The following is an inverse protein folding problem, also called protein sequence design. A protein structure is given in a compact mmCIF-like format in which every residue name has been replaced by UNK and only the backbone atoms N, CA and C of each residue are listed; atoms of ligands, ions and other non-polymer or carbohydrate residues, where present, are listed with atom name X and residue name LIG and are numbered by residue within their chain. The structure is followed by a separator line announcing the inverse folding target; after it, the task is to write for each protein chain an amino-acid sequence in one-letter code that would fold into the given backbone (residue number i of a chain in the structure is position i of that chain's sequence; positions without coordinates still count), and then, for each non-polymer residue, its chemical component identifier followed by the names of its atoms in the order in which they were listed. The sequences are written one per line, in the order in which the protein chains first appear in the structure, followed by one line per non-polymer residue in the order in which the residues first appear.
data_IF_742695130131
#
_entry.id   IF_742695130131
#
_cell.length_a   1.000
_cell.length_b   1.000
_cell.length_c   1.000
_cell.angle_alpha   90.00
_cell.angle_beta   90.00
_cell.angle_gamma   90.00
#
_symmetry.space_group_name_H-M   'P 1'
#
loop_
_entity.id
_entity.type
_entity.pdbx_description
1 polymer ?
#
# COMPACT_ATOMS: atom_id res chain seq x y z
N UNK A 1 22.86 -57.49 4.61
CA UNK A 1 22.26 -58.01 6.16
C UNK A 1 22.43 -56.99 7.20
N UNK A 2 21.49 -57.14 7.76
CA UNK A 2 20.65 -58.03 8.69
C UNK A 2 19.39 -57.46 8.56
N UNK A 3 17.76 -57.60 8.57
CA UNK A 3 16.55 -57.59 9.12
C UNK A 3 16.19 -57.94 10.30
N UNK A 4 15.67 -56.86 11.27
CA UNK A 4 14.88 -57.20 12.31
C UNK A 4 13.49 -56.24 12.20
N UNK A 5 12.80 -57.27 12.29
CA UNK A 5 11.32 -56.75 12.47
C UNK A 5 10.80 -57.55 14.05
N UNK A 6 9.96 -56.52 14.45
CA UNK A 6 9.33 -56.84 15.81
C UNK A 6 8.06 -56.18 15.67
N UNK A 7 6.88 -57.14 15.82
CA UNK A 7 5.07 -56.61 15.91
C UNK A 7 5.09 -57.39 17.22
N UNK A 8 4.21 -56.94 18.11
CA UNK A 8 3.42 -57.45 19.35
C UNK A 8 2.41 -56.60 19.66
N UNK A 9 1.40 -56.67 19.55
CA UNK A 9 0.18 -57.89 19.49
C UNK A 9 -0.96 -57.05 20.94
N UNK A 10 -2.05 -57.29 20.33
CA UNK A 10 -3.48 -56.71 20.42
C UNK A 10 -3.72 -57.15 22.22
N UNK A 11 -4.49 -56.74 23.20
CA UNK A 11 -5.52 -57.61 24.37
C UNK A 11 -6.62 -56.23 24.13
N UNK A 12 -7.72 -57.31 23.77
CA UNK A 12 -8.72 -56.83 24.31
C UNK A 12 -8.88 -57.35 25.84
N UNK A 13 -9.99 -56.44 26.55
CA UNK A 13 -11.10 -57.11 27.66
C UNK A 13 -12.18 -55.92 27.71
N UNK A 14 -12.95 -57.22 27.31
CA UNK A 14 -14.20 -57.01 28.08
C UNK A 14 -14.65 -57.53 29.37
N UNK A 15 -15.60 -56.30 29.91
CA UNK A 15 -16.17 -56.57 31.62
C UNK A 15 -17.02 -55.71 31.81
N UNK A 16 -18.28 -56.68 32.16
CA UNK A 16 -19.76 -55.95 31.84
C UNK A 16 -20.11 -55.29 32.82
N UNK A 17 -21.32 -55.06 32.55
CA UNK A 17 -22.42 -54.44 34.13
C UNK A 17 -22.53 -54.78 35.11
N UNK A 18 -23.11 -53.87 35.67
CA UNK A 18 -23.74 -53.83 37.28
C UNK A 18 -23.86 -52.29 38.02
N UNK A 19 -25.51 -51.83 38.19
CA UNK A 19 -26.24 -51.02 38.50
C UNK A 19 -26.38 -50.53 39.65
N UNK A 20 -27.35 -49.60 39.36
CA UNK A 20 -27.80 -48.98 40.34
C UNK A 20 -27.07 -48.12 41.43
N UNK A 21 -27.49 -46.45 41.76
CA UNK A 21 -28.82 -46.01 42.63
C UNK A 21 -28.06 -44.69 42.61
N UNK A 22 -29.68 -43.64 42.76
CA UNK A 22 -29.61 -42.37 42.81
C UNK A 22 -29.07 -41.83 43.57
N UNK A 23 -28.71 -40.32 43.40
CA UNK A 23 -28.60 -39.16 44.35
C UNK A 23 -28.20 -37.75 43.36
N UNK A 24 -29.02 -37.07 43.91
CA UNK A 24 -28.84 -35.68 42.95
C UNK A 24 -28.14 -34.76 43.54
N UNK A 25 -26.41 -34.62 43.25
CA UNK A 25 -25.65 -33.87 43.88
C UNK A 25 -26.06 -31.80 42.84
N UNK A 26 -26.68 -30.94 43.43
CA UNK A 26 -26.39 -29.90 43.24
C UNK A 26 -25.90 -28.97 42.10
N UNK A 27 -26.55 -28.59 41.09
CA UNK A 27 -26.00 -27.54 40.19
C UNK A 27 -25.20 -26.70 40.79
N UNK A 28 -24.17 -26.62 40.74
CA UNK A 28 -23.16 -25.41 40.51
C UNK A 28 -23.43 -25.09 39.20
N UNK A 29 -24.04 -23.37 39.43
CA UNK A 29 -24.06 -22.91 38.15
C UNK A 29 -22.79 -21.80 37.97
N UNK A 30 -22.11 -23.24 37.14
CA UNK A 30 -20.86 -21.95 36.82
C UNK A 30 -21.19 -20.84 35.63
N UNK A 31 -21.38 -19.91 36.09
CA UNK A 31 -21.56 -18.63 35.35
C UNK A 31 -20.28 -18.08 34.98
N UNK A 32 -19.58 -18.97 34.02
CA UNK A 32 -18.22 -18.58 33.17
C UNK A 32 -18.75 -17.58 32.05
N UNK A 33 -18.29 -16.40 32.24
CA UNK A 33 -18.85 -15.24 31.59
C UNK A 33 -18.57 -15.50 30.08
N UNK A 34 -19.42 -15.73 29.42
CA UNK A 34 -20.12 -15.38 27.80
C UNK A 34 -19.52 -13.88 27.33
N UNK A 35 -17.91 -13.74 27.49
CA UNK A 35 -17.18 -12.79 26.25
C UNK A 35 -18.44 -13.08 25.20
N UNK A 36 -18.96 -12.20 25.03
CA UNK A 36 -20.15 -12.57 23.49
C UNK A 36 -19.00 -12.60 22.22
N UNK A 37 -19.64 -14.22 21.63
CA UNK A 37 -19.27 -14.45 20.60
C UNK A 37 -19.12 -14.00 19.42
N UNK A 38 -18.99 -13.64 18.58
CA UNK A 38 -18.56 -12.92 17.45
C UNK A 38 -19.61 -13.25 16.60
N UNK A 39 -21.12 -12.05 15.84
CA UNK A 39 -21.85 -12.50 15.43
C UNK A 39 -22.13 -12.67 13.90
N UNK A 40 -20.59 -12.36 13.45
CA UNK A 40 -20.24 -12.17 11.89
C UNK A 40 -18.87 -12.15 11.56
N UNK A 41 -18.45 -12.54 10.36
CA UNK A 41 -17.15 -12.20 10.13
C UNK A 41 -17.10 -11.13 8.79
N UNK A 42 -15.61 -10.97 8.98
CA UNK A 42 -15.16 -10.04 8.03
C UNK A 42 -13.58 -10.54 7.41
N UNK A 43 -13.49 -10.70 5.90
CA UNK A 43 -12.18 -11.12 5.86
C UNK A 43 -11.70 -9.73 4.96
N UNK A 44 -10.75 -9.53 5.15
CA UNK A 44 -9.90 -8.17 4.83
C UNK A 44 -8.33 -8.85 3.64
N UNK A 45 -8.45 -8.52 2.92
CA UNK A 45 -7.08 -8.67 1.92
C UNK A 45 -6.57 -7.48 1.81
N UNK A 46 -5.11 -6.82 2.23
CA UNK A 46 -4.81 -5.54 2.46
C UNK A 46 -3.22 -5.51 2.20
N UNK A 47 -2.52 -4.63 1.60
CA UNK A 47 -1.01 -4.24 2.15
C UNK A 47 -0.96 -4.58 3.95
N UNK A 48 0.29 -5.16 3.80
CA UNK A 48 0.95 -5.39 5.27
C UNK A 48 1.03 -3.84 6.26
N UNK A 49 0.82 -3.89 7.04
CA UNK A 49 1.00 -2.65 7.96
C UNK A 49 -0.16 -1.27 7.46
N UNK A 50 -0.77 -1.49 7.00
CA UNK A 50 -1.98 -0.82 6.27
C UNK A 50 -2.95 -0.50 7.10
N UNK A 51 -2.61 -0.77 8.34
CA UNK A 51 -3.94 -0.49 9.48
C UNK A 51 -3.82 -0.30 10.80
N UNK A 52 -3.72 0.25 11.51
CA UNK A 52 -3.32 0.52 13.13
C UNK A 52 -4.28 -1.10 13.88
N UNK A 53 -3.20 -1.63 14.14
CA UNK A 53 -3.79 -3.20 14.47
C UNK A 53 -5.20 -2.37 15.67
N UNK A 54 -4.86 -1.63 16.71
CA UNK A 54 -5.68 -1.13 17.80
C UNK A 54 -7.03 -0.53 17.28
N UNK A 55 -7.33 -0.32 16.09
CA UNK A 55 -8.56 0.35 15.39
C UNK A 55 -9.21 -0.93 14.87
N UNK A 56 -8.13 -2.11 14.22
CA UNK A 56 -9.17 -3.47 13.36
C UNK A 56 -9.32 -4.16 14.76
N UNK A 57 -8.69 -4.54 15.90
CA UNK A 57 -9.45 -4.82 17.35
C UNK A 57 -10.66 -4.06 17.87
N UNK A 58 -10.76 -2.44 18.05
CA UNK A 58 -11.76 -2.45 18.44
C UNK A 58 -13.34 -2.06 17.72
N UNK A 59 -13.12 -2.16 16.18
CA UNK A 59 -14.00 -2.40 15.28
C UNK A 59 -14.78 -3.92 15.82
N UNK A 60 -13.83 -5.04 15.51
CA UNK A 60 -13.85 -5.83 15.70
C UNK A 60 -14.88 -6.55 16.95
N UNK A 61 -14.48 -6.08 17.95
CA UNK A 61 -15.00 -5.44 19.44
C UNK A 61 -16.47 -4.96 19.87
N UNK A 62 -16.40 -4.01 19.28
CA UNK A 62 -17.37 -2.96 19.34
C UNK A 62 -19.04 -3.37 17.84
N UNK A 63 -18.43 -4.09 17.01
CA UNK A 63 -19.31 -4.90 16.34
C UNK A 63 -19.85 -5.89 16.71
N UNK A 64 -18.90 -6.68 17.26
CA UNK A 64 -19.28 -8.14 17.55
C UNK A 64 -18.55 -9.28 16.18
N UNK A 65 -17.71 -8.89 15.40
CA UNK A 65 -17.40 -9.41 14.16
C UNK A 65 -15.92 -9.42 14.12
N UNK A 66 -15.48 -10.97 13.84
CA UNK A 66 -14.39 -11.49 13.64
C UNK A 66 -13.45 -10.95 12.56
N UNK A 67 -12.50 -10.10 12.91
CA UNK A 67 -12.18 -9.62 11.44
C UNK A 67 -10.90 -10.40 11.43
N UNK A 68 -10.66 -11.06 10.27
CA UNK A 68 -9.31 -11.84 9.55
C UNK A 68 -8.86 -10.99 8.61
N UNK A 69 -7.53 -10.76 8.45
CA UNK A 69 -6.70 -10.22 7.78
C UNK A 69 -5.64 -11.13 7.06
N UNK A 70 -5.34 -10.92 5.59
CA UNK A 70 -4.71 -11.45 5.23
C UNK A 70 -3.62 -10.43 4.17
N UNK A 71 -2.55 -10.65 3.76
CA UNK A 71 -1.76 -9.55 3.25
C UNK A 71 -1.12 -9.84 1.82
N UNK A 72 -0.89 -8.77 0.92
CA UNK A 72 -0.48 -8.73 -0.21
C UNK A 72 1.14 -7.96 -0.12
N UNK A 73 1.79 -8.23 -1.32
CA UNK A 73 3.05 -6.92 -1.37
C UNK A 73 2.88 -6.53 -2.79
N UNK A 74 1.84 -6.86 -3.79
CA UNK A 74 1.76 -6.44 -5.23
C UNK A 74 0.41 -6.50 -5.70
N UNK A 75 -0.15 -5.35 -6.27
CA UNK A 75 -1.63 -5.15 -6.93
C UNK A 75 -1.64 -6.58 -8.20
N UNK A 76 -0.56 -6.86 -8.50
CA UNK A 76 -0.49 -8.27 -9.24
C UNK A 76 -0.73 -9.29 -8.53
N UNK A 77 -0.82 -9.63 -6.89
CA UNK A 77 -0.81 -10.45 -5.70
C UNK A 77 -2.60 -10.55 -6.01
N UNK A 78 -3.23 -9.14 -5.43
CA UNK A 78 -4.64 -9.01 -5.35
C UNK A 78 -5.64 -9.34 -6.69
N UNK A 79 -4.92 -8.54 -8.23
CA UNK A 79 -5.76 -8.97 -9.06
C UNK A 79 -5.90 -10.39 -9.63
N UNK A 80 -4.83 -11.58 -9.31
CA UNK A 80 -4.94 -12.71 -9.66
C UNK A 80 -5.77 -13.50 -8.70
N UNK A 81 -5.66 -12.89 -7.45
CA UNK A 81 -6.76 -13.24 -6.20
C UNK A 81 -8.45 -13.02 -6.90
N UNK A 82 -8.65 -11.43 -7.07
CA UNK A 82 -9.55 -10.91 -7.11
C UNK A 82 -9.97 -11.37 -8.90
N UNK A 83 -9.89 -12.13 -9.66
CA UNK A 83 -10.07 -12.09 -10.96
C UNK A 83 -10.70 -13.74 -10.99
N UNK A 84 -10.49 -14.53 -10.04
CA UNK A 84 -10.94 -15.78 -10.54
C UNK A 84 -11.91 -16.25 -9.87
N UNK A 85 -12.66 -15.11 -9.32
CA UNK A 85 -14.21 -14.93 -8.95
C UNK A 85 -14.68 -15.52 -7.57
N UNK A 86 -13.52 -16.17 -7.14
CA UNK A 86 -13.38 -16.77 -5.72
C UNK A 86 -12.37 -16.66 -4.82
N UNK A 87 -12.76 -15.32 -4.45
CA UNK A 87 -11.60 -14.62 -3.79
C UNK A 87 -11.78 -15.09 -2.40
N UNK A 88 -12.25 -15.32 -1.58
CA UNK A 88 -12.54 -15.38 -0.12
C UNK A 88 -12.40 -14.46 0.44
N UNK A 89 -12.86 -13.54 -0.37
CA UNK A 89 -12.32 -12.14 0.74
C UNK A 89 -13.16 -11.50 0.75
N UNK A 90 -14.29 -10.68 1.52
CA UNK A 90 -15.39 -9.39 1.92
C UNK A 90 -14.88 -7.93 1.79
N UNK A 91 -13.35 -7.44 1.89
CA UNK A 91 -12.88 -6.34 1.22
C UNK A 91 -11.41 -6.73 0.66
N UNK A 92 -10.99 -5.86 -0.39
CA UNK A 92 -9.87 -5.42 -0.52
C UNK A 92 -9.42 -4.07 -1.00
N UNK A 93 -7.84 -3.68 -1.20
CA UNK A 93 -7.67 -2.58 -1.16
C UNK A 93 -6.62 -2.15 -2.03
N UNK A 94 -7.04 -2.18 -3.35
CA UNK A 94 -6.06 -1.99 -4.96
C UNK A 94 -6.12 -0.83 -4.74
N UNK A 95 -4.45 -0.31 -5.47
CA UNK A 95 -4.68 0.87 -6.01
C UNK A 95 -5.44 1.46 -7.50
N UNK A 96 -6.09 2.07 -7.21
CA UNK A 96 -6.82 3.20 -8.30
C UNK A 96 -6.52 2.66 -9.70
N UNK A 97 -5.15 3.04 -9.96
CA UNK A 97 -4.72 2.57 -11.17
C UNK A 97 -4.66 0.96 -12.17
N UNK A 98 -4.62 0.11 -11.02
CA UNK A 98 -4.95 -1.61 -11.31
C UNK A 98 -6.55 -1.64 -11.05
N UNK A 99 -7.21 -1.42 -10.35
CA UNK A 99 -9.06 -1.61 -9.80
C UNK A 99 -9.47 -1.37 -11.33
N UNK A 100 -8.99 -0.46 -11.84
CA UNK A 100 -9.62 0.13 -13.33
C UNK A 100 -9.78 -0.83 -14.29
N UNK A 101 -8.82 -2.22 -14.35
CA UNK A 101 -9.14 -3.04 -15.62
C UNK A 101 -10.27 -4.37 -14.69
N UNK A 102 -9.96 -4.55 -13.22
CA UNK A 102 -11.04 -5.12 -12.41
C UNK A 102 -12.42 -4.72 -12.22
N UNK A 103 -12.51 -3.71 -12.68
CA UNK A 103 -13.58 -3.03 -12.89
C UNK A 103 -14.09 -3.70 -13.66
N UNK A 104 -13.35 -3.39 -14.85
CA UNK A 104 -14.04 -3.67 -16.54
C UNK A 104 -14.56 -5.00 -16.52
N UNK A 105 -13.43 -6.00 -15.62
CA UNK A 105 -13.80 -7.21 -15.72
C UNK A 105 -14.60 -8.09 -14.44
N UNK A 106 -15.58 -7.01 -14.41
CA UNK A 106 -16.44 -7.22 -13.43
C UNK A 106 -16.61 -8.05 -12.45
N UNK A 107 -14.96 -7.73 -11.72
CA UNK A 107 -14.28 -8.21 -10.10
C UNK A 107 -15.29 -7.67 -9.13
N UNK A 108 -15.98 -6.85 -9.10
CA UNK A 108 -16.18 -6.11 -7.28
C UNK A 108 -17.62 -5.99 -7.78
N UNK A 109 -18.25 -5.62 -7.05
CA UNK A 109 -19.55 -5.25 -6.41
C UNK A 109 -20.05 -3.66 -6.55
N UNK A 110 -20.92 -2.61 -6.88
CA UNK A 110 -21.51 -1.76 -6.65
C UNK A 110 -21.09 -1.26 -5.27
N UNK A 111 -21.29 0.00 -4.38
CA UNK A 111 -20.85 0.35 -3.32
C UNK A 111 -22.20 1.10 -3.01
N UNK A 112 -22.68 0.12 -1.81
CA UNK A 112 -23.85 1.29 -1.48
C UNK A 112 -23.65 2.63 -0.61
N UNK A 113 -23.47 3.30 -1.02
CA UNK A 113 -22.99 4.62 -0.09
C UNK A 113 -24.10 4.89 0.98
N UNK A 114 -25.26 4.52 1.24
CA UNK A 114 -26.61 4.71 1.97
C UNK A 114 -26.17 3.78 2.76
N UNK A 115 -25.49 3.29 3.59
CA UNK A 115 -24.53 2.46 4.87
C UNK A 115 -23.57 3.01 4.77
N UNK A 116 -22.88 3.81 4.43
CA UNK A 116 -21.75 4.90 4.46
C UNK A 116 -22.27 6.15 5.32
N UNK A 117 -22.34 6.48 6.20
CA UNK A 117 -22.77 7.55 6.57
C UNK A 117 -21.76 8.74 6.53
N UNK A 118 -20.37 8.32 6.69
CA UNK A 118 -18.97 8.92 6.37
C UNK A 118 -18.53 8.75 5.80
N UNK A 119 -18.95 8.78 4.50
CA UNK A 119 -18.85 8.85 3.07
C UNK A 119 -18.85 10.47 2.33
N UNK A 120 -19.61 11.29 3.60
CA UNK A 120 -19.11 13.04 3.25
C UNK A 120 -18.42 13.64 3.98
N UNK A 121 -17.04 12.38 4.33
CA UNK A 121 -16.06 12.99 5.04
C UNK A 121 -15.08 13.37 4.13
N UNK A 122 -14.83 11.95 3.31
CA UNK A 122 -14.08 12.49 1.99
C UNK A 122 -13.46 13.40 0.91
N UNK A 123 -12.51 13.51 0.91
CA UNK A 123 -12.17 14.75 0.44
C UNK A 123 -12.69 14.94 -1.02
N UNK A 124 -13.73 15.56 -1.55
CA UNK A 124 -14.54 15.91 -2.91
C UNK A 124 -13.24 15.98 -3.92
N UNK A 125 -12.22 16.71 -3.90
CA UNK A 125 -11.14 16.93 -5.05
C UNK A 125 -10.52 15.20 -5.19
N UNK A 126 -10.05 14.70 -4.24
CA UNK A 126 -9.71 12.54 -4.23
C UNK A 126 -11.68 12.18 -5.06
N UNK A 127 -12.37 12.52 -4.63
CA UNK A 127 -13.86 11.74 -5.22
C UNK A 127 -13.57 12.20 -6.86
N UNK A 128 -13.14 13.11 -7.34
CA UNK A 128 -13.43 14.20 -8.67
C UNK A 128 -11.99 13.53 -9.32
N UNK A 129 -10.98 13.08 -8.79
CA UNK A 129 -9.70 12.67 -9.32
C UNK A 129 -10.36 10.59 -9.35
N UNK A 130 -10.72 10.48 -8.55
CA UNK A 130 -11.57 8.73 -9.16
C UNK A 130 -12.02 8.78 -9.68
N UNK A 131 -13.59 9.65 -10.40
CA UNK A 131 -14.29 9.63 -11.29
C UNK A 131 -13.52 9.40 -12.55
N UNK A 132 -12.57 10.04 -12.76
CA UNK A 132 -11.70 9.30 -14.18
C UNK A 132 -11.37 8.18 -14.63
N UNK A 133 -11.26 7.05 -13.59
CA UNK A 133 -10.96 5.94 -13.54
C UNK A 133 -12.61 5.11 -13.23
N UNK A 134 -13.18 5.24 -12.16
CA UNK A 134 -14.10 4.77 -11.76
C UNK A 134 -15.49 5.84 -11.61
N UNK A 135 -16.12 5.70 -12.90
CA UNK A 135 -17.15 6.76 -13.60
C UNK A 135 -18.39 6.79 -12.24
N UNK A 136 -18.59 8.23 -11.32
CA UNK A 136 -19.50 8.28 -10.44
C UNK A 136 -19.41 7.46 -9.06
N UNK A 137 -17.90 7.44 -9.14
CA UNK A 137 -17.27 6.13 -7.95
C UNK A 137 -18.23 5.24 -7.22
N UNK A 138 -18.41 4.36 -8.04
CA UNK A 138 -19.43 3.29 -7.66
C UNK A 138 -19.14 2.24 -6.94
N UNK A 139 -18.09 1.67 -7.60
CA UNK A 139 -17.07 0.48 -6.95
C UNK A 139 -15.76 0.84 -5.82
N UNK A 140 -15.35 1.80 -6.11
CA UNK A 140 -14.37 2.19 -5.12
C UNK A 140 -14.22 3.74 -4.21
N UNK A 141 -14.27 3.29 -3.00
CA UNK A 141 -14.11 3.90 -1.67
C UNK A 141 -13.08 4.25 -1.55
N UNK A 142 -11.97 5.23 -1.02
CA UNK A 142 -10.75 5.57 -1.09
C UNK A 142 -10.30 5.98 0.36
N UNK A 143 -9.36 5.02 0.40
CA UNK A 143 -9.13 5.24 1.74
C UNK A 143 -8.08 5.55 2.37
N UNK A 144 -6.52 5.52 1.68
CA UNK A 144 -5.42 6.46 1.60
C UNK A 144 -4.79 7.10 0.56
N UNK A 145 -4.72 8.39 0.38
CA UNK A 145 -3.68 8.29 -1.21
C UNK A 145 -2.09 8.75 -0.56
N UNK A 146 -1.40 9.07 -1.84
CA UNK A 146 0.14 9.46 -1.13
C UNK A 146 0.54 9.42 -2.65
N UNK A 147 1.97 10.01 -2.56
CA UNK A 147 2.53 10.58 -3.54
C UNK A 147 3.85 9.35 -3.88
N UNK A 148 4.37 9.19 -5.10
CA UNK A 148 5.94 8.97 -5.71
C UNK A 148 6.36 9.99 -5.38
N UNK A 149 7.39 9.73 -4.92
CA UNK A 149 8.73 11.09 -4.78
C UNK A 149 9.89 10.44 -4.41
N UNK A 150 11.21 11.14 -3.96
CA UNK A 150 12.07 10.53 -3.74
C UNK A 150 12.63 11.09 -2.13
N UNK A 151 13.38 10.15 -1.46
CA UNK A 151 14.20 11.19 -0.44
C UNK A 151 15.91 11.27 -0.67
N UNK A 152 16.13 11.88 0.04
CA UNK A 152 18.13 12.16 0.40
C UNK A 152 18.32 11.81 1.92
N UNK A 153 19.78 11.44 1.84
CA UNK A 153 20.64 12.09 3.15
C UNK A 153 21.14 12.81 2.74
N UNK A 154 20.73 14.21 3.37
CA UNK A 154 21.18 15.38 3.18
C UNK A 154 22.64 15.85 2.95
N UNK A 155 23.30 15.35 4.15
CA UNK A 155 24.79 14.80 4.56
C UNK A 155 25.72 13.91 3.54
N UNK A 156 25.21 12.93 3.28
CA UNK A 156 25.39 12.18 1.89
C UNK A 156 25.56 12.90 0.60
N UNK A 157 24.76 13.11 0.78
CA UNK A 157 24.17 13.92 -1.23
C UNK A 157 25.12 15.32 -0.89
N UNK A 158 25.15 15.86 -0.35
CA UNK A 158 26.17 17.22 -0.13
C UNK A 158 27.47 17.12 -0.28
N UNK A 159 27.86 15.90 0.38
CA UNK A 159 29.40 15.42 0.24
C UNK A 159 29.40 15.31 -1.04
N UNK A 160 28.68 14.22 -1.44
CA UNK A 160 29.24 13.58 -3.02
C UNK A 160 28.59 14.65 -4.45
N UNK A 161 27.89 15.66 -3.82
CA UNK A 161 28.16 16.64 -5.12
C UNK A 161 28.95 18.16 -4.92
N UNK A 162 29.64 18.02 -3.66
CA UNK A 162 30.58 19.06 -3.15
C UNK A 162 29.81 20.38 -2.92
N UNK A 163 28.12 20.22 -2.58
CA UNK A 163 27.57 21.81 -2.53
C UNK A 163 26.14 21.31 -1.76
N UNK A 164 25.51 21.69 -0.46
CA UNK A 164 23.84 21.40 -0.16
C UNK A 164 23.35 21.99 -0.82
N UNK A 165 23.30 22.58 -1.42
CA UNK A 165 22.31 23.27 -2.51
C UNK A 165 21.81 22.44 -3.54
N UNK A 166 20.68 21.71 -3.74
CA UNK A 166 20.43 21.21 -4.78
C UNK A 166 19.33 21.60 -6.30
N UNK A 167 19.65 20.67 -7.15
CA UNK A 167 19.15 21.19 -8.56
C UNK A 167 17.77 21.51 -8.22
N UNK A 168 17.32 22.80 -9.13
CA UNK A 168 16.25 23.21 -9.21
C UNK A 168 14.94 22.16 -9.39
N UNK A 169 15.12 21.37 -10.18
CA UNK A 169 14.37 19.88 -10.23
C UNK A 169 14.81 19.23 -9.58
N UNK A 170 14.39 18.52 -8.43
CA UNK A 170 15.01 17.81 -7.24
C UNK A 170 15.28 15.77 -8.29
N UNK A 171 14.27 15.69 -9.07
CA UNK A 171 13.92 14.64 -10.21
C UNK A 171 15.38 14.34 -11.21
N UNK A 172 16.00 15.54 -11.17
CA UNK A 172 17.76 15.59 -11.53
C UNK A 172 18.90 14.60 -10.79
N UNK A 173 18.39 14.57 -9.54
CA UNK A 173 19.19 13.42 -8.95
C UNK A 173 19.03 12.41 -9.04
N UNK A 174 17.97 11.82 -9.90
CA UNK A 174 17.80 10.20 -9.95
C UNK A 174 17.85 10.03 -11.69
N UNK A 175 17.60 11.18 -12.58
CA UNK A 175 17.65 11.20 -13.90
C UNK A 175 18.67 12.04 -14.79
N UNK A 176 19.14 12.76 -14.37
CA UNK A 176 20.36 13.47 -14.99
C UNK A 176 21.88 13.33 -14.54
N UNK A 177 22.48 12.40 -15.30
CA UNK A 177 23.64 11.48 -15.69
C UNK A 177 25.02 12.65 -14.51
N UNK A 178 24.31 13.97 -15.14
CA UNK A 178 25.81 15.18 -14.20
C UNK A 178 25.15 15.25 -12.74
N UNK A 179 24.15 14.54 -11.97
CA UNK A 179 23.77 14.14 -11.03
C UNK A 179 24.15 12.97 -10.44
N UNK A 180 23.58 11.58 -11.34
CA UNK A 180 23.82 10.20 -10.80
C UNK A 180 25.15 10.13 -10.39
N UNK A 181 26.28 10.40 -11.54
CA UNK A 181 27.46 9.93 -11.36
C UNK A 181 27.96 10.54 -10.20
N UNK A 182 27.98 11.22 -9.44
CA UNK A 182 28.50 11.97 -8.30
C UNK A 182 27.44 11.14 -7.56
N UNK A 183 26.27 10.86 -7.37
CA UNK A 183 25.70 9.81 -6.40
C UNK A 183 25.85 8.73 -6.31
N UNK A 184 26.61 8.11 -7.35
CA UNK A 184 26.56 6.37 -7.33
C UNK A 184 27.35 5.96 -6.42
N UNK A 185 28.40 6.42 -5.88
CA UNK A 185 28.98 6.29 -4.71
C UNK A 185 28.28 5.84 -3.32
N UNK A 186 27.38 6.65 -3.24
CA UNK A 186 26.54 6.86 -1.93
C UNK A 186 25.31 6.33 -2.38
N UNK A 187 24.78 6.09 -3.35
CA UNK A 187 23.75 4.96 -3.54
C UNK A 187 22.75 5.67 -3.97
N UNK A 188 21.94 5.11 -5.23
CA UNK A 188 20.62 5.57 -5.86
C UNK A 188 19.46 4.33 -5.72
N UNK A 189 18.31 4.73 -5.51
CA UNK A 189 17.12 3.40 -5.48
C UNK A 189 16.22 4.02 -6.22
N UNK A 190 16.03 2.97 -7.71
CA UNK A 190 15.20 3.16 -8.00
C UNK A 190 13.29 2.64 -7.89
N UNK A 191 12.71 2.42 -8.05
CA UNK A 191 11.24 1.32 -7.90
C UNK A 191 11.97 0.21 -8.34
N UNK A 192 11.11 -1.33 -7.96
CA UNK A 192 11.28 -2.46 -8.66
C UNK A 192 9.88 -2.26 -9.39
N UNK A 193 8.78 -1.59 -10.05
CA UNK A 193 8.24 -1.71 -10.53
C UNK A 193 7.80 -0.53 -12.06
N UNK A 194 7.84 -1.38 -13.11
CA UNK A 194 7.56 -0.37 -14.61
C UNK A 194 6.33 0.57 -14.60
N UNK A 195 5.55 -0.06 -13.61
CA UNK A 195 4.17 0.75 -13.96
C UNK A 195 4.31 2.13 -12.85
N UNK A 196 5.11 1.86 -11.75
CA UNK A 196 5.60 3.06 -11.58
C UNK A 196 6.60 3.86 -11.68
N UNK A 197 7.77 3.56 -12.28
CA UNK A 197 8.49 3.94 -12.84
C UNK A 197 8.69 4.56 -14.14
N UNK A 198 7.86 4.27 -14.95
CA UNK A 198 8.15 4.73 -16.48
C UNK A 198 6.91 6.15 -16.67
N UNK A 199 5.97 6.51 -15.74
CA UNK A 199 5.16 7.52 -15.99
C UNK A 199 6.04 8.98 -14.72
N UNK A 200 6.96 8.26 -13.86
CA UNK A 200 7.98 9.33 -13.49
C UNK A 200 9.09 9.78 -14.85
N UNK A 201 9.92 8.53 -15.53
CA UNK A 201 10.44 9.19 -16.04
C UNK A 201 9.31 9.44 -17.53
N UNK A 202 8.61 9.51 -18.05
CA UNK A 202 8.47 10.04 -18.87
C UNK A 202 7.41 12.10 -18.27
N UNK A 203 6.99 11.79 -17.37
CA UNK A 203 6.92 13.22 -16.64
C UNK A 203 8.48 13.83 -16.87
N UNK A 204 9.51 13.45 -16.06
CA UNK A 204 10.47 13.84 -15.90
C UNK A 204 11.15 14.41 -17.91
N UNK A 205 10.69 13.44 -18.80
CA UNK A 205 11.07 14.10 -20.28
C UNK A 205 10.23 14.72 -20.72
N UNK A 206 9.29 15.57 -20.47
CA UNK A 206 8.00 16.66 -20.62
C UNK A 206 6.98 15.74 -21.78
N UNK A 207 6.91 14.27 -21.10
CA UNK A 207 5.35 13.65 -22.26
C UNK A 207 4.63 13.25 -21.26
N UNK A 208 3.34 13.03 -21.49
CA UNK A 208 2.28 12.65 -21.00
C UNK A 208 2.98 11.51 -19.79
N UNK A 209 2.82 11.57 -18.44
CA UNK A 209 2.75 10.21 -17.62
C UNK A 209 2.36 8.92 -18.04
N UNK A 210 0.93 9.12 -18.59
CA UNK A 210 -0.08 8.19 -19.19
C UNK A 210 0.02 7.77 -20.33
N UNK A 211 0.85 8.21 -21.24
CA UNK A 211 1.15 7.86 -22.73
C UNK A 211 1.34 6.41 -23.05
N UNK A 212 0.28 5.98 -23.74
CA UNK A 212 0.48 4.86 -24.45
C UNK A 212 1.59 4.92 -25.53
N UNK A 213 2.03 5.95 -26.08
CA UNK A 213 2.86 5.79 -27.52
C UNK A 213 3.79 5.09 -27.13
N UNK A 214 4.49 4.39 -28.07
CA UNK A 214 5.31 3.39 -28.14
C UNK A 214 6.76 3.95 -28.26
N UNK A 215 7.12 5.15 -28.79
CA UNK A 215 7.94 6.47 -29.18
C UNK A 215 8.33 6.75 -27.93
N UNK A 216 7.11 7.04 -26.79
CA UNK A 216 7.43 8.01 -25.61
C UNK A 216 8.00 7.08 -25.08
N UNK A 217 7.18 5.85 -24.82
CA UNK A 217 7.61 4.55 -23.77
C UNK A 217 8.88 4.84 -23.89
N UNK A 218 9.60 4.32 -25.27
CA UNK A 218 11.34 4.16 -25.81
C UNK A 218 11.88 5.44 -25.24
N UNK A 219 11.71 6.51 -25.47
CA UNK A 219 12.04 7.72 -24.86
C UNK A 219 12.27 7.61 -23.64
N UNK A 220 11.45 7.08 -22.57
CA UNK A 220 11.63 7.10 -21.23
C UNK A 220 12.25 6.26 -20.79
N UNK A 221 12.31 5.14 -21.67
CA UNK A 221 13.54 4.20 -21.36
C UNK A 221 14.74 4.41 -21.68
N UNK A 222 15.10 4.70 -22.45
CA UNK A 222 16.23 5.39 -23.27
C UNK A 222 17.04 6.57 -21.97
N UNK A 223 15.97 7.27 -21.47
CA UNK A 223 16.00 8.48 -20.09
C UNK A 223 16.96 7.69 -19.22
N UNK A 224 16.45 6.87 -18.65
CA UNK A 224 16.65 5.94 -17.66
C UNK A 224 18.03 4.86 -18.08
N UNK A 225 17.68 4.46 -19.40
CA UNK A 225 19.21 4.23 -20.00
C UNK A 225 20.53 4.65 -19.34
N UNK A 226 20.61 6.08 -19.65
CA UNK A 226 21.73 7.12 -19.41
C UNK A 226 22.29 6.94 -18.14
N UNK A 227 20.97 6.73 -17.10
CA UNK A 227 21.47 6.41 -15.24
C UNK A 227 21.38 5.07 -14.84
N UNK A 228 21.49 4.23 -15.81
CA UNK A 228 21.04 2.66 -15.28
C UNK A 228 22.29 2.42 -14.21
N UNK A 229 23.60 2.80 -14.72
CA UNK A 229 24.83 2.40 -14.62
C UNK A 229 25.41 2.70 -13.03
N UNK A 230 24.66 3.92 -13.14
CA UNK A 230 24.60 4.75 -11.29
C UNK A 230 23.82 4.43 -10.39
N UNK A 231 22.34 3.57 -10.88
CA UNK A 231 21.81 2.86 -10.05
C UNK A 231 21.94 1.88 -9.66
N UNK A 232 22.03 1.82 -7.54
CA UNK A 232 22.93 0.39 -7.08
C UNK A 232 21.97 -0.36 -6.84
N UNK A 233 20.44 -0.22 -6.77
CA UNK A 233 19.51 -1.34 -6.40
C UNK A 233 18.00 -0.94 -7.62
N UNK A 234 17.28 -1.76 -7.62
CA UNK A 234 15.74 -1.71 -8.21
C UNK A 234 14.88 -2.44 -6.83
N UNK A 235 14.06 -1.56 -6.09
CA UNK A 235 13.25 -2.10 -4.83
C UNK A 235 11.98 -1.55 -4.67
N UNK A 236 11.06 -1.78 -4.07
CA UNK A 236 9.85 -1.01 -3.88
C UNK A 236 9.54 -1.27 -2.18
N UNK A 237 10.30 -1.81 -1.93
CA UNK A 237 10.59 -1.95 -0.10
C UNK A 237 11.65 -2.07 0.53
N UNK A 238 12.83 -2.48 0.08
CA UNK A 238 14.03 -2.24 0.64
C UNK A 238 14.83 -1.45 0.97
N UNK A 239 14.20 -0.21 -0.13
CA UNK A 239 15.17 1.05 0.05
C UNK A 239 14.67 1.68 1.63
N UNK A 240 13.48 2.02 2.37
CA UNK A 240 13.16 2.28 3.34
C UNK A 240 14.24 1.55 4.67
N UNK A 241 14.93 0.96 4.56
CA UNK A 241 16.00 0.50 6.05
C UNK A 241 17.19 0.59 5.38
N UNK A 242 17.31 0.59 3.85
CA UNK A 242 18.65 0.82 3.37
C UNK A 242 18.76 2.37 3.37
N UNK A 243 17.98 3.19 3.27
CA UNK A 243 17.96 4.44 3.46
C UNK A 243 18.17 5.36 4.98
N UNK A 244 17.36 4.92 6.02
CA UNK A 244 17.84 4.76 7.34
C UNK A 244 19.12 4.41 7.44
N UNK A 245 19.38 3.67 7.17
CA UNK A 245 20.69 2.89 7.57
C UNK A 245 21.85 3.54 6.84
N UNK A 246 21.59 4.33 5.96
CA UNK A 246 22.95 4.97 5.43
C UNK A 246 23.27 4.65 4.26
N UNK A 247 22.83 3.28 3.58
CA UNK A 247 23.58 2.24 2.63
C UNK A 247 22.76 3.55 1.48
N UNK A 248 22.03 3.96 1.14
CA UNK A 248 21.28 4.85 0.29
C UNK A 248 21.62 6.42 0.47
N UNK A 249 22.30 6.86 -0.58
CA UNK A 249 21.81 8.65 -0.19
C UNK A 249 20.82 9.45 -0.63
N UNK A 250 20.23 8.57 -1.69
CA UNK A 250 18.78 8.74 -2.65
C UNK A 250 17.82 7.72 -3.37
N UNK A 251 16.71 7.69 -2.69
CA UNK A 251 15.94 6.42 -3.46
C UNK A 251 14.36 7.53 -4.02
N UNK A 252 14.09 6.76 -4.60
CA UNK A 252 12.27 6.86 -5.28
C UNK A 252 11.69 6.12 -4.25
N UNK A 253 10.89 6.39 -3.82
CA UNK A 253 9.84 5.67 -2.91
C UNK A 253 8.20 6.18 -2.96
N UNK A 254 7.45 5.43 -2.09
CA UNK A 254 6.54 5.90 -1.45
C UNK A 254 6.22 6.62 -0.73
N UNK A 255 5.99 8.22 -0.67
CA UNK A 255 6.11 9.22 0.35
C UNK A 255 6.07 8.75 1.55
N UNK A 256 4.44 7.88 2.32
CA UNK A 256 4.62 7.64 3.69
C UNK A 256 5.82 6.71 3.59
N UNK A 257 6.48 5.89 3.02
CA UNK A 257 7.39 4.96 3.32
C UNK A 257 8.83 5.60 3.52
N UNK A 258 8.96 6.20 2.44
CA UNK A 258 10.04 7.44 2.99
C UNK A 258 10.13 8.41 4.49
N UNK A 259 8.86 8.55 4.59
CA UNK A 259 8.96 9.59 5.87
C UNK A 259 9.09 8.05 7.02
N UNK A 260 8.36 6.80 7.06
CA UNK A 260 9.16 5.87 7.51
C UNK A 260 10.53 5.82 8.12
N UNK A 261 11.06 5.87 6.30
CA UNK A 261 12.76 5.65 6.13
C UNK A 261 13.19 6.49 7.44
N UNK A 262 12.79 7.81 7.11
CA UNK A 262 13.22 9.03 7.50
C UNK A 262 13.02 9.40 9.32
N UNK A 263 11.64 8.50 9.77
CA UNK A 263 11.47 8.36 11.29
C UNK A 263 12.63 7.51 11.99
N UNK A 264 12.70 5.84 11.39
CA UNK A 264 13.59 4.99 11.88
C UNK A 264 14.90 5.53 11.64
N UNK A 265 15.16 6.17 11.11
CA UNK A 265 17.12 7.13 10.92
C UNK A 265 16.87 8.12 12.22
N UNK A 266 15.88 8.82 12.44
CA UNK A 266 15.73 9.63 13.32
C UNK A 266 16.19 9.02 14.82
N UNK A 267 14.81 7.82 14.93
CA UNK A 267 15.21 7.17 16.14
C UNK A 267 16.78 6.22 16.60
N UNK A 268 17.70 6.72 15.50
CA UNK A 268 18.92 5.32 15.72
C UNK A 268 20.14 7.17 15.53
N UNK A 269 19.25 8.05 15.39
CA UNK A 269 20.33 9.69 15.84
C UNK A 269 20.38 9.82 14.19
N UNK A 270 20.12 9.61 13.44
CA UNK A 270 20.46 10.08 12.09
C UNK A 270 19.03 10.89 11.70
N UNK A 271 19.03 12.66 11.96
CA UNK A 271 18.23 13.29 11.09
C UNK A 271 18.37 14.07 9.98
N UNK A 272 19.59 13.31 8.77
CA UNK A 272 19.51 13.98 7.76
C UNK A 272 18.84 13.60 6.29
N UNK A 273 17.65 12.46 7.18
CA UNK A 273 16.94 11.99 5.61
C UNK A 273 15.95 13.60 5.31
N UNK A 274 15.63 13.56 4.40
CA UNK A 274 14.80 14.53 3.90
C UNK A 274 14.24 14.25 2.48
N UNK A 275 12.63 14.21 2.73
CA UNK A 275 12.06 13.62 1.92
C UNK A 275 11.22 14.84 0.80
N UNK A 276 11.44 15.02 -0.91
CA UNK A 276 11.55 16.09 -1.26
C UNK A 276 10.16 16.18 -2.25
N UNK A 277 9.60 17.14 -1.93
CA UNK A 277 8.66 16.80 -2.97
C UNK A 277 8.92 18.01 -4.29
N UNK A 278 9.12 17.54 -5.70
CA UNK A 278 9.77 18.11 -6.44
C UNK A 278 8.33 18.99 -7.26
N UNK A 279 8.78 20.43 -7.21
CA UNK A 279 7.32 21.41 -7.55
C UNK A 279 6.86 21.07 -9.46
N UNK A 280 7.88 20.52 -9.71
CA UNK A 280 7.61 19.71 -11.23
C UNK A 280 6.79 18.87 -11.08
N UNK A 281 6.26 18.28 -10.09
CA UNK A 281 4.99 16.95 -10.00
C UNK A 281 5.38 15.90 -9.74
N UNK A 282 4.46 15.05 -9.58
CA UNK A 282 4.62 13.91 -8.57
C UNK A 282 3.69 12.90 -9.09
N UNK A 283 3.60 11.67 -8.67
CA UNK A 283 2.54 10.53 -8.96
C UNK A 283 1.78 10.61 -7.66
N UNK A 284 0.08 10.70 -8.07
CA UNK A 284 -0.20 10.71 -7.47
C UNK A 284 -1.17 9.23 -7.37
N UNK A 285 -1.24 8.37 -5.92
CA UNK A 285 -1.98 7.11 -6.64
C UNK A 285 -2.57 7.50 -4.99
N UNK A 286 -3.84 6.31 -5.42
CA UNK A 286 -5.35 6.54 -4.41
C UNK A 286 -5.47 4.33 -3.93
N UNK A 287 -5.44 4.49 -2.79
CA UNK A 287 -5.78 3.24 -2.09
C UNK A 287 -6.81 3.53 -1.97
N UNK A 288 -8.06 2.12 -2.36
CA UNK A 288 -9.38 2.23 -2.44
C UNK A 288 -9.88 0.89 -1.78
N UNK A 289 -10.54 1.03 -1.05
CA UNK A 289 -11.67 -0.19 -0.45
C UNK A 289 -12.76 -0.84 -1.76
N UNK A 290 -13.07 -1.71 -1.88
CA UNK A 290 -13.76 -2.26 -2.83
C UNK A 290 -13.76 -3.51 -2.47
N UNK A 291 -15.11 -4.23 -2.52
CA UNK A 291 -16.11 -5.48 -2.37
C UNK A 291 -15.73 -6.24 -3.37
N UNK A 292 -15.69 -7.73 -3.31
CA UNK A 292 -15.22 -8.68 -4.63
C UNK A 292 -16.91 -9.13 -4.77
N UNK A 293 -16.52 -9.25 -6.17
CA UNK A 293 -18.06 -10.44 -6.87
C UNK A 293 -18.56 -11.10 -5.94
N UNK A 294 -17.65 -11.84 -5.17
CA UNK A 294 -18.08 -13.70 -4.88
C UNK A 294 -17.70 -12.86 -3.42
N UNK A 295 -18.00 -11.78 -2.36
CA UNK A 295 -18.26 -11.26 -1.48
C UNK A 295 -18.98 -11.79 -0.47
N UNK A 296 -18.99 -12.65 0.94
CA UNK A 296 -20.40 -12.87 1.42
C UNK A 296 -20.83 -11.96 3.02
N UNK A 297 -19.78 -10.99 3.34
CA UNK A 297 -19.84 -10.27 4.39
C UNK A 297 -20.11 -8.77 3.81
N UNK A 298 -21.44 -8.67 2.89
CA UNK A 298 -21.10 -7.26 2.30
C UNK A 298 -21.40 -6.17 3.11
N UNK A 299 -22.71 -6.39 4.34
CA UNK A 299 -22.79 -5.52 5.19
C UNK A 299 -21.98 -4.84 6.11
N UNK A 300 -21.08 -5.91 6.59
CA UNK A 300 -19.82 -6.17 7.60
C UNK A 300 -18.84 -5.00 6.52
N UNK A 301 -18.45 -5.48 5.33
CA UNK A 301 -17.54 -4.35 4.63
C UNK A 301 -18.17 -2.98 4.49
N UNK A 302 -19.80 -3.03 4.59
CA UNK A 302 -19.58 -1.48 4.50
C UNK A 302 -19.82 -0.38 5.47
N UNK A 303 -19.69 -1.90 6.69
CA UNK A 303 -19.76 -0.98 8.09
C UNK A 303 -18.54 -0.93 8.32
N UNK A 304 -17.42 -1.69 7.90
CA UNK A 304 -15.24 -1.03 7.93
C UNK A 304 -15.21 -0.13 7.54
N UNK A 305 -15.84 0.31 6.19
CA UNK A 305 -15.62 1.33 5.33
C UNK A 305 -16.40 2.49 6.19
N UNK A 306 -17.12 2.35 6.82
CA UNK A 306 -17.64 3.35 7.29
C UNK A 306 -17.11 3.74 8.91
N UNK A 307 -16.68 3.06 9.33
CA UNK A 307 -15.95 3.22 10.15
C UNK A 307 -14.04 3.45 10.24
N UNK A 308 -13.79 3.41 8.88
CA UNK A 308 -12.59 3.58 8.88
C UNK A 308 -12.22 5.17 8.51
N UNK A 309 -13.68 5.76 7.79
CA UNK A 309 -14.15 6.90 7.35
C UNK A 309 -14.23 7.81 8.62
N UNK A 310 -14.13 7.38 9.28
CA UNK A 310 -14.72 8.19 10.90
C UNK A 310 -13.56 9.12 11.08
N UNK A 311 -13.83 10.25 11.29
CA UNK A 311 -12.17 11.24 11.56
C UNK A 311 -11.23 10.68 12.71
N UNK A 312 -11.21 10.32 13.42
CA UNK A 312 -10.74 9.86 14.66
C UNK A 312 -10.42 8.47 14.01
N UNK A 313 -10.65 7.42 13.60
CA UNK A 313 -10.21 6.46 13.11
C UNK A 313 -9.11 6.18 12.65
N UNK A 314 -9.72 7.53 11.24
CA UNK A 314 -8.92 7.72 10.37
C UNK A 314 -7.81 8.38 10.53
N UNK A 315 -7.80 9.46 11.47
CA UNK A 315 -6.41 10.14 11.83
C UNK A 315 -5.44 9.30 12.44
N UNK A 316 -5.84 8.31 13.53
CA UNK A 316 -5.53 6.91 14.08
C UNK A 316 -4.55 5.96 12.82
N UNK A 317 -4.81 5.79 11.95
CA UNK A 317 -4.85 5.06 10.75
C UNK A 317 -3.49 5.80 9.94
N UNK A 318 -3.90 7.18 9.72
CA UNK A 318 -3.12 8.20 9.15
C UNK A 318 -1.61 7.88 9.76
N UNK A 319 -1.94 8.48 10.90
CA UNK A 319 -0.79 8.12 11.79
C UNK A 319 0.37 6.71 11.78
N UNK A 320 -0.19 5.89 11.91
CA UNK A 320 0.27 4.72 12.39
C UNK A 320 1.06 4.40 10.51
N UNK A 321 0.23 4.89 9.52
CA UNK A 321 0.86 4.54 7.95
C UNK A 321 1.66 5.29 7.51
N UNK A 322 1.73 6.54 8.16
CA UNK A 322 2.08 7.72 7.60
C UNK A 322 1.82 8.03 6.58
N UNK A 323 0.63 7.98 5.78
CA UNK A 323 -0.23 8.53 4.86
C UNK A 323 -1.11 8.98 4.63
N UNK A 324 -1.92 10.17 3.99
CA UNK A 324 -2.74 11.18 3.68
C UNK A 324 -4.17 10.38 4.27
N UNK A 325 -5.23 10.01 4.82
CA UNK A 325 -6.93 9.57 4.86
C UNK A 325 -7.41 10.54 3.69
N UNK A 326 -8.50 9.44 2.98
CA UNK A 326 -8.96 9.96 2.55
C UNK A 326 -10.16 10.69 2.92
N UNK A 327 -10.70 10.64 4.26
CA UNK A 327 -11.43 11.55 5.61
C UNK A 327 -10.64 12.80 5.85
N UNK A 328 -11.58 14.15 4.60
CA UNK A 328 -11.03 15.01 5.11
C UNK A 328 -10.59 15.99 6.34
N UNK A 329 -12.04 16.14 7.37
CA UNK A 329 -11.43 16.19 8.31
C UNK A 329 -10.60 15.58 9.63
N UNK A 330 -10.37 14.26 9.19
CA UNK A 330 -8.87 13.91 9.61
C UNK A 330 -7.98 14.21 10.28
N UNK A 331 -7.36 14.91 8.66
CA UNK A 331 -6.16 15.86 9.29
C UNK A 331 -5.86 16.65 10.48
N UNK A 332 -6.94 17.14 10.70
CA UNK A 332 -7.11 18.25 12.20
C UNK A 332 -7.05 17.57 13.38
N UNK A 333 -6.68 16.04 13.12
CA UNK A 333 -6.84 15.14 14.58
C UNK A 333 -5.83 14.58 14.21
N UNK A 334 -4.98 14.28 13.34
CA UNK A 334 -3.36 13.72 12.91
C UNK A 334 -2.48 14.44 13.91
N UNK A 335 -1.08 13.72 13.77
CA UNK A 335 -0.15 14.49 14.37
C UNK A 335 0.37 15.33 13.51
N UNK A 336 0.50 16.66 14.28
CA UNK A 336 0.59 17.84 13.81
C UNK A 336 1.91 17.75 12.98
N UNK A 337 2.87 17.15 13.11
CA UNK A 337 4.33 16.94 12.54
C UNK A 337 3.88 16.25 10.71
N UNK A 338 2.65 15.64 11.03
CA UNK A 338 2.40 14.49 9.41
C UNK A 338 1.23 15.31 9.14
N UNK A 339 0.33 15.75 9.70
CA UNK A 339 -0.72 17.03 9.65
C UNK A 339 0.20 17.89 8.15
N UNK A 340 1.11 18.29 8.27
CA UNK A 340 1.78 19.77 8.11
C UNK A 340 2.65 19.10 7.32
N UNK A 341 3.02 18.11 7.23
CA UNK A 341 3.95 17.63 6.22
C UNK A 341 3.91 17.51 4.31
N UNK A 342 3.98 18.23 3.67
CA UNK A 342 4.30 18.59 2.58
C UNK A 342 4.45 17.10 1.43
N UNK A 343 5.16 16.34 2.29
CA UNK A 343 5.11 14.98 1.32
C UNK A 343 4.32 13.90 1.88
N UNK A 344 3.58 14.59 2.84
CA UNK A 344 1.85 13.35 2.99
C UNK A 344 0.86 14.39 2.47
N UNK A 345 1.00 15.82 2.66
CA UNK A 345 0.07 16.86 2.58
C UNK A 345 0.67 17.97 1.13
N UNK A 346 1.19 17.69 -0.42
CA UNK A 346 1.73 18.31 -1.44
C UNK A 346 0.97 19.98 -1.36
N UNK A 347 0.67 20.94 -1.07
CA UNK A 347 0.47 22.22 -1.99
C UNK A 347 -0.28 21.87 -2.99
N UNK A 348 -1.19 23.16 -3.13
CA UNK A 348 -1.78 23.32 -4.45
C UNK A 348 -0.93 23.40 -5.72
N UNK A 349 0.09 24.26 -5.58
CA UNK A 349 1.25 23.71 -6.77
C UNK A 349 1.40 23.07 -7.20
N UNK A 350 2.23 22.11 -6.65
CA UNK A 350 3.39 20.59 -6.54
C UNK A 350 1.36 20.18 -7.11
N UNK A 351 0.96 19.81 -6.32
CA UNK A 351 -0.99 18.83 -7.10
C UNK A 351 -1.16 19.01 -8.61
N UNK A 352 -1.69 20.43 -8.73
CA UNK A 352 -1.68 21.11 -10.20
C UNK A 352 -0.58 20.45 -11.18
N UNK A 353 1.15 20.16 -10.90
CA UNK A 353 1.56 19.72 -11.55
C UNK A 353 1.74 18.61 -11.73
N UNK A 354 1.37 17.77 -10.47
CA UNK A 354 1.25 16.51 -10.22
C UNK A 354 0.05 15.41 -11.28
N UNK A 355 0.55 14.12 -11.35
CA UNK A 355 -0.45 13.61 -12.23
C UNK A 355 -1.12 12.03 -11.60
N UNK A 356 -2.53 11.28 -11.85
CA UNK A 356 -2.46 10.49 -11.50
C UNK A 356 -2.48 9.18 -12.39
N UNK A 357 -1.87 8.25 -12.39
CA UNK A 357 -1.72 6.75 -13.13
C UNK A 357 -3.13 6.09 -13.86
N UNK A 358 -2.87 6.18 -14.71
CA UNK A 358 -4.25 5.45 -15.31
C UNK A 358 -4.58 3.87 -15.99
N UNK A 359 -5.40 3.11 -15.63
CA UNK A 359 -4.88 2.10 -16.17
C UNK A 359 -4.10 2.31 -17.71
N UNK A 360 -3.59 1.13 -17.97
CA UNK A 360 -3.31 0.81 -19.16
C UNK A 360 -3.39 -0.30 -20.15
N UNK A 361 -3.57 -0.19 -21.48
CA UNK A 361 -3.94 -1.48 -22.03
C UNK A 361 -2.78 -2.78 -22.07
N UNK A 362 -3.52 -3.80 -22.37
CA UNK A 362 -2.64 -4.66 -21.80
C UNK A 362 -1.20 -4.76 -22.60
N UNK A 363 -1.17 -4.60 -23.95
CA UNK A 363 -0.05 -4.27 -24.43
C UNK A 363 0.84 -3.09 -24.26
N UNK A 364 0.34 -1.99 -23.62
CA UNK A 364 1.20 -0.86 -22.52
C UNK A 364 1.67 -1.67 -22.00
N UNK A 365 1.16 -2.55 -20.89
CA UNK A 365 1.63 -3.15 -19.52
C UNK A 365 2.97 -3.92 -20.13
N UNK A 366 2.86 -4.44 -21.01
CA UNK A 366 3.80 -5.82 -21.86
C UNK A 366 4.50 -5.00 -22.06
N UNK A 367 4.60 -4.08 -22.72
CA UNK A 367 6.12 -3.18 -23.41
C UNK A 367 6.78 -2.33 -22.35
N UNK A 368 6.15 -1.96 -21.61
CA UNK A 368 6.66 -1.42 -20.62
C UNK A 368 7.49 -2.50 -19.62
N UNK A 369 6.85 -3.10 -19.50
CA UNK A 369 7.75 -4.97 -19.05
C UNK A 369 8.73 -5.40 -19.47
N UNK A 370 8.42 -5.28 -21.08
CA UNK A 370 9.84 -5.95 -21.73
C UNK A 370 10.77 -4.69 -21.76
N UNK A 371 10.52 -3.75 -21.80
CA UNK A 371 11.41 -2.52 -21.71
C UNK A 371 12.45 -2.66 -20.32
N UNK A 372 11.60 -2.46 -19.40
CA UNK A 372 12.59 -2.72 -18.04
C UNK A 372 13.41 -3.77 -17.78
N UNK A 373 13.26 -4.88 -18.01
CA UNK A 373 13.36 -6.15 -17.95
C UNK A 373 15.04 -6.05 -18.87
N UNK A 374 14.81 -5.39 -19.93
CA UNK A 374 16.22 -4.87 -20.52
C UNK A 374 16.72 -3.46 -20.25
N UNK A 375 16.22 -3.34 -19.42
CA UNK A 375 16.86 -2.08 -18.44
C UNK A 375 17.66 -2.86 -17.47
N UNK A 376 17.44 -3.28 -16.37
CA UNK A 376 17.83 -3.81 -15.32
C UNK A 376 18.69 -5.29 -16.07
N UNK A 377 18.81 -5.91 -17.05
CA UNK A 377 19.68 -6.46 -17.29
C UNK A 377 21.06 -6.22 -17.89
N UNK A 378 20.83 -4.85 -18.63
CA UNK A 378 21.98 -4.02 -18.57
C UNK A 378 23.23 -3.39 -17.40
N UNK A 379 24.16 -3.90 -16.94
CA UNK A 379 25.22 -3.58 -15.74
C UNK A 379 26.11 -2.63 -16.71
#
# INVERSE_FOLDING_TARGET
MSKTLLAVALALVLGACGGSDETPASAASDTASRSGRATGELNLFMWSDYADPATVEAFGKDNKINVSQAFYDSNEALEAKVLTGKSGFDLVIPSLSNAGRQIQAGAYQEIDKSQIPNYNNIDPELLKLMAQIDTGNKYAVPYFWGINTLAINTQMVAKALGTDKLPENEWDLVFNPEYTKKLKHCGISFFDSPTEQFPLALKYIGKDPNSTDKADLAAAAAAMKKVRADVRQFSSSAYINNLAQGELCVAIGYGGDLNIAKRRAAEAGNTNIRVLVPKTGVGIWVDSFMIPKDAKNIANAHKYINYTLNPKTAAQNADFVTYAPASLPARELMDKTLANDPSVFPDEATKANSYVVRPKPPETVKLQTQLWLALKAKR
#
